data_IF_274239280485
#
_entry.id   IF_274239280485
#
_cell.length_a   1.000
_cell.length_b   1.000
_cell.length_c   1.000
_cell.angle_alpha   90.00
_cell.angle_beta   90.00
_cell.angle_gamma   90.00
#
_symmetry.space_group_name_H-M   'P 1'
#
loop_
_entity.id
_entity.type
_entity.pdbx_description
1 polymer ?
#
# COMPACT_ATOMS: atom_id res chain seq x y z
N UNK A 1 22.61 1.75 -5.36
CA UNK A 1 21.92 0.91 -4.72
C UNK A 1 20.48 0.86 -5.21
N UNK A 2 19.65 -0.43 -5.49
CA UNK A 2 18.60 -0.40 -6.12
C UNK A 2 17.26 -0.31 -5.11
N UNK A 3 16.38 0.54 -5.82
CA UNK A 3 15.23 1.09 -4.82
C UNK A 3 14.09 -0.52 -4.84
N UNK A 4 13.52 -0.12 -3.83
CA UNK A 4 12.02 -1.14 -3.95
C UNK A 4 10.80 -0.61 -3.86
N UNK A 5 10.38 -1.21 -5.29
CA UNK A 5 9.09 -0.59 -5.03
C UNK A 5 7.92 -2.09 -4.74
N UNK A 6 7.22 -1.85 -3.67
CA UNK A 6 6.07 -2.46 -3.04
C UNK A 6 4.65 -2.19 -3.08
N UNK A 7 3.84 -3.26 -4.04
CA UNK A 7 2.98 -2.74 -4.71
C UNK A 7 2.01 -3.61 -4.19
N UNK A 8 0.22 -3.19 -3.27
CA UNK A 8 -0.67 -4.07 -2.87
C UNK A 8 -1.45 -3.61 -3.91
N UNK A 9 -2.34 -4.36 -4.79
CA UNK A 9 -3.63 -4.21 -4.98
C UNK A 9 -4.65 -5.18 -4.74
N UNK A 10 -6.05 -4.60 -4.83
CA UNK A 10 -6.99 -5.06 -4.38
C UNK A 10 -8.35 -3.88 -5.55
N UNK A 11 -9.58 -5.11 -5.10
CA UNK A 11 -10.35 -4.53 -5.93
C UNK A 11 -11.61 -4.21 -4.25
N UNK A 12 -12.11 -3.10 -4.08
CA UNK A 12 -13.09 -2.16 -3.19
C UNK A 12 -14.62 -2.94 -3.84
N UNK A 13 -15.13 -3.04 -2.26
CA UNK A 13 -16.29 -3.00 -2.61
C UNK A 13 -17.50 -1.90 -3.04
N UNK A 14 -18.17 -2.07 -3.92
CA UNK A 14 -18.94 -0.48 -4.56
C UNK A 14 -18.93 0.55 -4.09
N UNK A 15 -20.20 -0.04 -2.64
CA UNK A 15 -20.38 0.64 -1.94
C UNK A 15 -19.84 0.80 -0.47
N UNK A 16 -18.72 0.92 -0.61
CA UNK A 16 -17.45 1.04 0.72
C UNK A 16 -16.30 1.84 0.02
N UNK A 17 -16.23 2.32 -1.18
CA UNK A 17 -15.62 3.52 -1.69
C UNK A 17 -14.92 4.83 -1.03
N UNK A 18 -15.86 5.12 -0.68
CA UNK A 18 -15.59 6.49 0.24
C UNK A 18 -15.35 6.29 1.40
N UNK A 19 -15.83 4.85 2.03
CA UNK A 19 -15.31 4.82 3.38
C UNK A 19 -13.22 4.07 3.53
N UNK A 20 -13.24 3.76 2.09
CA UNK A 20 -11.82 3.52 1.59
C UNK A 20 -10.96 4.64 1.71
N UNK A 21 -11.39 5.32 0.39
CA UNK A 21 -10.92 6.62 0.26
C UNK A 21 -10.32 7.91 1.61
N UNK A 22 -11.34 7.39 3.03
CA UNK A 22 -11.20 8.28 4.23
C UNK A 22 -10.03 7.26 4.80
N UNK A 23 -10.19 5.86 5.09
CA UNK A 23 -9.26 5.21 5.89
C UNK A 23 -7.69 4.98 4.68
N UNK A 24 -7.65 5.28 3.46
CA UNK A 24 -6.21 5.71 2.86
C UNK A 24 -5.68 6.79 3.30
N UNK A 25 -6.50 7.92 3.22
CA UNK A 25 -6.06 9.66 3.62
C UNK A 25 -5.31 9.43 5.21
N UNK A 26 -6.08 8.90 5.95
CA UNK A 26 -5.45 8.76 7.47
C UNK A 26 -4.09 8.05 7.25
N UNK A 27 -4.34 6.60 6.94
CA UNK A 27 -3.28 6.11 6.84
C UNK A 27 -2.16 7.00 5.90
N UNK A 28 -2.36 7.34 4.63
CA UNK A 28 -0.99 8.05 4.14
C UNK A 28 -0.24 9.44 5.18
N UNK A 29 -1.51 10.03 6.21
CA UNK A 29 -1.17 10.69 7.06
C UNK A 29 -0.21 9.84 7.81
N UNK A 30 -0.04 9.22 8.56
CA UNK A 30 0.91 8.28 9.61
C UNK A 30 1.86 7.32 8.83
N UNK A 31 1.77 7.23 7.85
CA UNK A 31 3.01 6.01 7.39
C UNK A 31 4.21 7.22 7.10
N UNK A 32 4.95 6.54 8.28
CA UNK A 32 6.65 7.07 8.04
C UNK A 32 7.49 5.96 7.91
N UNK A 33 8.35 6.01 7.47
CA UNK A 33 9.80 4.54 8.00
C UNK A 33 11.22 5.27 7.09
N UNK A 34 12.22 4.91 7.74
CA UNK A 34 13.06 5.67 7.24
C UNK A 34 13.24 4.61 5.89
N UNK A 35 13.60 5.70 5.09
CA UNK A 35 13.99 4.84 3.44
C UNK A 35 13.02 5.03 2.58
N UNK A 36 11.54 5.24 2.97
CA UNK A 36 10.72 5.73 2.55
C UNK A 36 10.57 6.81 2.01
N UNK A 37 10.28 6.32 0.11
CA UNK A 37 10.42 7.54 -0.47
C UNK A 37 9.25 7.92 -0.64
N UNK A 38 8.11 7.46 -1.00
CA UNK A 38 6.72 7.66 -1.53
C UNK A 38 6.16 6.80 -0.42
N UNK A 39 4.79 6.84 -0.82
CA UNK A 39 3.77 5.75 -0.57
C UNK A 39 2.24 7.15 -1.43
N UNK A 40 1.64 6.56 -2.77
CA UNK A 40 0.86 6.87 -3.47
C UNK A 40 -0.38 5.24 -3.72
N UNK A 41 -1.75 6.06 -4.07
CA UNK A 41 -3.12 5.06 -4.24
C UNK A 41 -3.29 5.34 -5.54
N UNK A 42 -3.40 4.54 -6.49
CA UNK A 42 -3.93 4.81 -7.85
C UNK A 42 -5.18 4.02 -8.09
N UNK A 43 -6.29 4.87 -8.66
CA UNK A 43 -7.17 3.79 -9.46
C UNK A 43 -6.99 2.99 -10.52
N UNK A 44 -7.42 1.75 -10.89
CA UNK A 44 -7.56 1.68 -12.30
C UNK A 44 -8.08 2.47 -13.19
N UNK A 45 -7.41 2.70 -14.40
CA UNK A 45 -8.56 3.58 -14.81
C UNK A 45 -9.89 2.94 -16.07
N UNK A 46 -9.23 1.33 -16.05
CA UNK A 46 -10.05 0.74 -16.62
C UNK A 46 -11.34 0.14 -16.52
N UNK A 47 -10.45 0.32 -14.78
CA UNK A 47 -11.88 -0.89 -13.97
C UNK A 47 -12.04 0.02 -12.58
N UNK A 48 -13.42 0.47 -12.39
CA UNK A 48 -13.50 1.01 -11.46
C UNK A 48 -13.33 0.54 -10.19
N UNK A 49 -13.19 1.26 -9.15
CA UNK A 49 -12.96 0.62 -7.65
C UNK A 49 -12.05 -0.66 -7.54
N UNK A 50 -11.14 -0.69 -8.33
CA UNK A 50 -9.63 -1.45 -8.46
C UNK A 50 -8.48 -0.44 -8.04
N UNK A 51 -7.78 -0.54 -6.83
CA UNK A 51 -6.76 0.21 -6.42
C UNK A 51 -5.58 -0.49 -6.42
N UNK A 52 -4.44 0.28 -6.26
CA UNK A 52 -2.96 -0.17 -5.91
C UNK A 52 -2.47 0.20 -4.96
N UNK A 53 -1.85 0.71 -3.94
CA UNK A 53 -0.51 1.26 -3.25
C UNK A 53 0.25 1.00 -3.88
N UNK A 54 1.24 1.83 -3.61
CA UNK A 54 3.19 1.50 -4.09
C UNK A 54 3.66 2.53 -3.44
N UNK A 55 4.05 1.58 -2.69
CA UNK A 55 5.23 2.40 -1.68
C UNK A 55 6.63 2.17 -2.43
N UNK A 56 7.51 3.46 -2.81
CA UNK A 56 9.35 3.03 -2.79
C UNK A 56 10.05 3.47 -1.68
N UNK A 57 11.11 2.63 -1.40
CA UNK A 57 11.75 2.32 -0.41
C UNK A 57 13.49 2.56 -1.06
N UNK A 58 14.32 3.41 -0.54
CA UNK A 58 15.61 3.89 -1.07
C UNK A 58 16.32 2.46 -1.17
N UNK A 59 15.76 1.06 -0.21
CA UNK A 59 16.73 -0.09 -0.46
C UNK A 59 16.04 -1.24 0.06
N UNK A 60 16.76 -2.09 -0.47
CA UNK A 60 15.87 -3.51 0.11
C UNK A 60 16.18 -3.57 2.05
N UNK A 61 17.10 -3.19 2.44
CA UNK A 61 17.20 -3.27 4.10
C UNK A 61 15.95 -2.17 4.40
N UNK A 62 15.87 -1.13 3.91
CA UNK A 62 14.68 -0.08 4.86
C UNK A 62 13.66 -0.72 4.48
N UNK A 63 13.04 -1.63 3.61
CA UNK A 63 11.85 -1.98 2.99
C UNK A 63 11.77 -3.22 4.22
N UNK A 64 13.20 -4.09 4.26
CA UNK A 64 12.53 -5.22 5.13
C UNK A 64 12.43 -5.12 6.53
N UNK A 65 13.27 -3.69 7.00
CA UNK A 65 13.24 -2.92 8.41
C UNK A 65 11.65 -2.70 8.43
N UNK A 66 10.77 -2.13 7.39
CA UNK A 66 9.68 -1.28 7.11
C UNK A 66 8.42 -2.44 7.34
N UNK A 67 8.89 -3.89 6.91
CA UNK A 67 7.96 -5.13 7.07
C UNK A 67 8.04 -5.72 8.18
N UNK A 68 8.92 -5.61 9.53
CA UNK A 68 9.53 -6.08 10.32
C UNK A 68 8.87 -4.83 11.51
N UNK A 69 8.48 -4.26 10.66
CA UNK A 69 7.96 -2.69 12.04
C UNK A 69 6.79 -2.83 12.27
N UNK A 70 6.26 -2.71 14.07
CA UNK A 70 4.68 -2.73 14.30
C UNK A 70 4.79 -1.15 14.53
N UNK A 71 3.38 -0.74 14.10
CA UNK A 71 3.01 0.49 14.29
C UNK A 71 0.98 0.04 14.43
N UNK A 72 0.53 -0.26 15.62
CA UNK A 72 -0.36 -0.61 15.94
C UNK A 72 -1.90 0.26 15.17
N UNK A 73 -1.41 1.58 15.50
CA UNK A 73 -1.99 2.67 14.20
C UNK A 73 -2.41 2.14 12.80
N UNK A 74 -1.02 1.97 12.45
CA UNK A 74 -1.29 1.44 10.66
C UNK A 74 -1.51 0.20 10.81
N UNK A 75 -1.38 -0.81 11.40
CA UNK A 75 -2.13 -2.14 11.29
C UNK A 75 -3.15 -1.91 11.40
N UNK A 76 -4.00 -1.18 11.88
CA UNK A 76 -5.59 -0.63 12.74
C UNK A 76 -6.04 -0.34 11.47
N UNK A 77 -5.62 0.18 10.36
CA UNK A 77 -5.78 0.64 9.31
C UNK A 77 -5.98 -0.28 7.96
N UNK A 78 -4.44 -0.60 8.07
CA UNK A 78 -4.40 -2.18 7.03
C UNK A 78 -5.39 -3.48 7.51
N UNK A 79 -6.06 -3.35 8.35
CA UNK A 79 -6.82 -4.45 8.62
C UNK A 79 -8.51 -4.14 8.17
N UNK A 80 -8.41 -2.72 8.11
CA UNK A 80 -9.71 -2.14 7.99
C UNK A 80 -9.92 -2.46 6.66
N UNK A 81 -8.66 -1.76 5.57
CA UNK A 81 -8.73 -1.89 4.44
C UNK A 81 -9.08 -3.14 3.93
N UNK A 82 -8.61 -4.45 4.02
CA UNK A 82 -8.65 -5.62 3.95
C UNK A 82 -10.07 -6.11 4.49
N UNK A 83 -11.03 -5.61 5.32
CA UNK A 83 -12.19 -5.81 5.50
C UNK A 83 -13.19 -4.79 4.18
N UNK A 84 -12.81 -3.86 3.62
CA UNK A 84 -13.12 -3.12 2.54
C UNK A 84 -12.78 -3.40 1.34
N UNK A 85 -12.60 -4.59 1.05
CA UNK A 85 -11.69 -5.40 -0.23
C UNK A 85 -12.53 -6.34 -0.40
N UNK A 86 -13.38 -6.72 -1.65
CA UNK A 86 -13.50 -7.45 -2.29
C UNK A 86 -12.54 -8.92 -1.90
N UNK A 87 -13.30 -10.62 -0.90
CA UNK A 87 -12.48 -11.55 -0.75
C UNK A 87 -11.84 -11.94 -2.11
N UNK A 88 -10.30 -12.18 -1.68
CA UNK A 88 -9.29 -12.84 -2.41
C UNK A 88 -8.75 -12.25 -3.45
N UNK A 89 -9.36 -10.86 -3.66
CA UNK A 89 -8.58 -9.85 -4.51
C UNK A 89 -7.41 -9.36 -4.50
N UNK A 90 -6.54 -9.62 -3.07
CA UNK A 90 -6.04 -8.29 -2.90
C UNK A 90 -4.39 -9.34 -3.20
N UNK A 91 -3.40 -8.76 -3.69
CA UNK A 91 -2.33 -9.22 -4.63
C UNK A 91 -1.18 -8.52 -3.60
N UNK A 92 -0.13 -8.78 -3.68
CA UNK A 92 0.99 -8.08 -3.42
C UNK A 92 2.49 -8.47 -4.36
N UNK A 93 3.09 -7.53 -4.46
CA UNK A 93 4.48 -7.86 -5.45
C UNK A 93 5.12 -6.98 -4.91
N UNK A 94 6.77 -7.38 -4.84
CA UNK A 94 7.73 -6.80 -4.36
C UNK A 94 8.89 -7.04 -5.65
N UNK A 95 9.01 -5.25 -6.36
CA UNK A 95 10.16 -5.32 -7.40
C UNK A 95 11.28 -4.68 -6.83
N UNK A 96 12.78 -5.07 -7.56
CA UNK A 96 13.84 -4.15 -7.00
C UNK A 96 14.06 -3.81 -8.65
N UNK A 97 14.68 -2.74 -8.37
CA UNK A 97 15.39 -1.31 -9.64
C UNK A 97 16.22 -2.41 -9.88
N UNK A 98 16.00 -2.47 -11.10
CA UNK A 98 17.15 -3.08 -12.36
C UNK A 98 18.39 -1.97 -12.48
N UNK A 99 19.36 -1.63 -12.11
CA UNK A 99 20.28 -0.73 -12.89
C UNK A 99 20.69 -0.96 -14.36
N UNK A 100 21.11 -0.09 -15.04
CA UNK A 100 20.39 0.09 -16.55
C UNK A 100 21.67 0.86 -16.94
#
# INVERSE_FOLDING_TARGET
MSKVLFTISYEIQPDKKEEYIKTIRELKNLIKAEGLESYSVYENKGKSNRFEERYIFSSNETFENFEDATDERINILINKIGSLAVEHSTKYQTLTEVEL
#
